data_IF_867821322947
#
_entry.id   IF_867821322947
#
_cell.length_a   1.000
_cell.length_b   1.000
_cell.length_c   1.000
_cell.angle_alpha   90.00
_cell.angle_beta   90.00
_cell.angle_gamma   90.00
#
_symmetry.space_group_name_H-M   'P 1'
#
loop_
_entity.id
_entity.type
_entity.pdbx_description
1 polymer ?
#
# COMPACT_ATOMS: atom_id res chain seq x y z
N UNK A 1 21.03 21.09 -53.73
CA UNK A 1 19.36 21.53 -53.96
C UNK A 1 18.81 20.31 -52.64
N UNK A 2 19.66 19.00 -52.15
CA UNK A 2 18.54 18.29 -51.86
C UNK A 2 18.58 18.62 -50.02
N UNK A 3 19.25 19.10 -49.62
CA UNK A 3 19.45 19.78 -48.26
C UNK A 3 18.40 21.05 -47.92
N UNK A 4 18.14 21.85 -48.72
CA UNK A 4 17.01 22.78 -48.45
C UNK A 4 15.94 22.18 -48.58
N UNK A 5 15.94 20.96 -49.52
CA UNK A 5 14.38 20.49 -49.31
C UNK A 5 14.29 19.78 -48.18
N UNK A 6 15.11 19.22 -47.67
CA UNK A 6 15.29 18.37 -46.09
C UNK A 6 14.72 19.72 -45.11
N UNK A 7 15.41 20.58 -44.50
CA UNK A 7 15.58 21.81 -43.50
C UNK A 7 14.40 22.52 -44.23
N UNK A 8 13.62 22.78 -45.28
CA UNK A 8 12.30 22.82 -45.34
C UNK A 8 10.85 22.45 -45.20
N UNK A 9 11.41 20.73 -45.32
CA UNK A 9 10.55 19.69 -45.15
C UNK A 9 10.50 19.92 -42.92
N UNK A 10 11.97 20.03 -42.76
CA UNK A 10 11.97 19.71 -41.15
C UNK A 10 11.05 20.68 -40.50
N UNK A 11 11.18 22.33 -40.90
CA UNK A 11 10.50 23.12 -40.59
C UNK A 11 8.85 23.23 -40.75
N UNK A 12 8.42 22.89 -41.75
CA UNK A 12 6.97 22.42 -41.79
C UNK A 12 6.32 21.23 -41.12
N UNK A 13 7.45 20.34 -40.90
CA UNK A 13 6.37 19.20 -39.84
C UNK A 13 6.50 19.93 -38.24
N UNK A 14 7.36 20.54 -37.93
CA UNK A 14 7.98 20.81 -36.77
C UNK A 14 6.44 22.23 -36.20
N UNK A 15 6.16 23.24 -37.59
CA UNK A 15 5.17 23.79 -37.44
C UNK A 15 3.70 22.90 -37.53
N UNK A 16 3.69 22.30 -38.16
CA UNK A 16 2.32 21.51 -37.74
C UNK A 16 2.47 20.74 -37.20
N UNK A 17 3.09 20.33 -36.21
CA UNK A 17 3.07 19.67 -35.08
C UNK A 17 2.71 20.58 -33.52
N UNK A 18 3.46 21.47 -34.16
CA UNK A 18 2.98 22.40 -33.06
C UNK A 18 1.84 23.49 -33.39
N UNK A 19 1.51 23.33 -34.94
CA UNK A 19 -0.47 24.14 -34.55
C UNK A 19 -1.36 22.66 -34.23
N UNK A 20 -1.18 21.31 -34.31
CA UNK A 20 -2.02 20.82 -34.16
C UNK A 20 -1.95 20.47 -32.49
N UNK A 21 -0.93 20.62 -31.95
CA UNK A 21 -0.83 20.67 -30.13
C UNK A 21 -1.60 21.94 -29.48
N UNK A 22 -1.44 23.33 -30.39
CA UNK A 22 -1.77 24.03 -30.09
C UNK A 22 -3.49 24.09 -30.25
N UNK A 23 -3.83 23.59 -31.05
CA UNK A 23 -5.25 23.22 -31.30
C UNK A 23 -6.12 21.91 -30.16
N UNK A 24 -5.22 21.29 -29.99
CA UNK A 24 -5.75 20.22 -29.19
C UNK A 24 -6.24 21.13 -27.80
N UNK A 25 -4.68 21.27 -27.26
CA UNK A 25 -4.98 22.33 -26.04
C UNK A 25 -6.13 23.56 -26.11
N UNK A 26 -6.46 24.24 -27.34
CA UNK A 26 -7.22 24.92 -27.55
C UNK A 26 -8.63 24.63 -27.33
N UNK A 27 -8.85 23.35 -27.96
CA UNK A 27 -10.21 23.09 -27.76
C UNK A 27 -10.08 22.46 -26.61
N UNK A 28 -9.45 21.57 -25.61
CA UNK A 28 -9.46 21.51 -24.61
C UNK A 28 -10.02 22.33 -23.57
N UNK A 29 -9.42 23.30 -23.41
CA UNK A 29 -9.93 24.94 -22.72
C UNK A 29 -10.73 25.16 -22.70
N UNK A 30 -11.81 25.34 -24.38
CA UNK A 30 -12.90 25.20 -24.60
C UNK A 30 -13.62 24.86 -24.34
N UNK A 31 -13.26 23.79 -24.12
CA UNK A 31 -14.68 22.52 -24.00
C UNK A 31 -14.94 22.77 -21.85
N UNK A 32 -13.41 22.77 -21.49
CA UNK A 32 -13.78 22.94 -20.08
C UNK A 32 -14.34 24.49 -19.43
N UNK A 33 -14.33 25.14 -20.27
CA UNK A 33 -15.11 26.51 -20.80
C UNK A 33 -16.59 26.21 -20.41
N UNK A 34 -16.91 25.94 -21.76
CA UNK A 34 -18.31 25.40 -22.30
C UNK A 34 -18.96 24.60 -21.19
N UNK A 35 -18.23 23.57 -21.09
CA UNK A 35 -18.74 22.68 -19.58
C UNK A 35 -18.82 23.41 -18.24
N UNK A 36 -18.02 23.84 -18.10
CA UNK A 36 -18.30 24.94 -16.58
C UNK A 36 -19.61 25.24 -16.24
N UNK A 37 -20.03 24.98 -14.74
CA UNK A 37 -21.16 26.03 -14.27
C UNK A 37 -22.60 25.15 -14.94
N UNK A 38 -22.50 23.43 -14.78
CA UNK A 38 -23.90 23.46 -15.05
C UNK A 38 -24.36 23.41 -16.66
N UNK A 39 -23.12 23.36 -17.87
CA UNK A 39 -23.12 23.65 -18.94
C UNK A 39 -24.01 25.24 -18.74
N UNK A 40 -23.44 26.15 -18.46
CA UNK A 40 -24.26 27.28 -18.66
C UNK A 40 -23.79 28.20 -19.78
N UNK A 41 -22.54 27.74 -19.99
CA UNK A 41 -22.13 28.85 -21.56
C UNK A 41 -22.46 28.28 -22.96
N UNK A 42 -22.64 26.92 -22.39
CA UNK A 42 -23.34 26.26 -24.01
C UNK A 42 -24.67 26.41 -24.56
N UNK A 43 -25.59 26.39 -23.29
CA UNK A 43 -26.63 26.71 -23.41
C UNK A 43 -26.70 28.05 -23.77
N UNK A 44 -26.27 29.05 -23.39
CA UNK A 44 -26.15 30.29 -24.11
C UNK A 44 -25.88 30.30 -25.44
N UNK A 45 -24.78 29.49 -25.78
CA UNK A 45 -24.36 29.56 -26.95
C UNK A 45 -24.94 28.81 -28.12
N UNK A 46 -26.08 27.71 -27.28
CA UNK A 46 -27.16 26.94 -28.29
C UNK A 46 -28.52 27.61 -28.47
N UNK A 47 -28.50 28.67 -27.61
CA UNK A 47 -29.66 29.78 -28.25
C UNK A 47 -29.36 30.71 -29.18
N UNK A 48 -28.50 31.46 -29.03
CA UNK A 48 -27.29 32.45 -29.92
C UNK A 48 -27.83 31.70 -31.24
N UNK A 49 -27.33 30.48 -31.49
CA UNK A 49 -27.79 29.90 -32.81
C UNK A 49 -29.12 29.04 -33.09
N UNK A 50 -30.03 29.73 -32.37
CA UNK A 50 -31.48 29.23 -32.07
C UNK A 50 -31.80 28.18 -31.81
N UNK A 51 -31.12 26.83 -31.63
CA UNK A 51 -31.06 25.89 -30.76
C UNK A 51 -32.00 25.68 -29.59
N UNK A 52 -33.07 25.23 -29.16
CA UNK A 52 -33.39 24.86 -27.86
C UNK A 52 -32.63 23.39 -27.12
N UNK A 53 -32.17 24.32 -25.99
CA UNK A 53 -30.86 23.32 -25.17
C UNK A 53 -31.62 21.81 -24.51
N UNK A 54 -33.26 22.33 -24.55
CA UNK A 54 -33.97 21.53 -23.64
C UNK A 54 -34.12 20.02 -24.64
N UNK A 55 -34.55 20.84 -26.14
CA UNK A 55 -34.71 19.52 -26.80
C UNK A 55 -33.78 18.69 -27.46
N UNK A 56 -32.39 19.28 -27.85
CA UNK A 56 -31.41 18.43 -27.85
C UNK A 56 -30.56 17.71 -26.79
N UNK A 57 -30.84 18.09 -25.68
CA UNK A 57 -30.45 17.23 -24.59
C UNK A 57 -31.39 16.19 -24.17
N UNK A 58 -32.92 16.11 -24.20
CA UNK A 58 -34.14 15.50 -24.53
C UNK A 58 -33.44 14.42 -25.33
N UNK A 59 -33.34 14.77 -26.77
CA UNK A 59 -32.92 14.01 -27.72
C UNK A 59 -31.74 13.06 -27.40
N UNK A 60 -30.75 13.63 -27.31
CA UNK A 60 -28.90 12.91 -26.61
C UNK A 60 -29.69 11.81 -25.90
N UNK A 61 -29.99 12.57 -24.37
CA UNK A 61 -31.19 11.55 -23.44
C UNK A 61 -31.64 10.77 -24.07
N UNK A 62 -32.44 10.05 -24.99
CA UNK A 62 -33.61 9.44 -25.04
C UNK A 62 -32.58 8.53 -26.74
N UNK A 63 -31.35 9.23 -26.87
CA UNK A 63 -30.62 8.19 -27.85
C UNK A 63 -29.48 7.08 -27.00
N UNK A 64 -29.17 7.90 -25.65
CA UNK A 64 -28.11 7.12 -24.33
C UNK A 64 -29.21 6.50 -23.70
N UNK A 65 -30.53 6.23 -23.62
CA UNK A 65 -31.30 5.50 -23.13
C UNK A 65 -31.75 3.61 -23.59
N UNK A 66 -30.56 2.57 -23.02
CA UNK A 66 -30.91 1.56 -22.89
C UNK A 66 -31.72 1.06 -21.61
N UNK A 67 -32.87 1.26 -21.17
CA UNK A 67 -32.85 0.14 -20.27
C UNK A 67 -33.98 -0.69 -20.37
N UNK A 68 -33.47 -1.98 -19.91
CA UNK A 68 -34.06 -3.21 -19.90
C UNK A 68 -34.47 -3.01 -18.25
N UNK A 69 -36.24 -2.75 -18.34
CA UNK A 69 -36.81 -2.55 -17.33
C UNK A 69 -36.94 -3.71 -16.39
N UNK A 70 -36.41 -3.41 -15.30
CA UNK A 70 -36.42 -4.55 -14.27
C UNK A 70 -37.51 -4.54 -13.80
N UNK A 71 -38.89 -5.67 -13.75
CA UNK A 71 -40.17 -5.59 -13.54
C UNK A 71 -40.32 -5.30 -12.41
N UNK A 72 -41.36 -4.30 -12.84
CA UNK A 72 -41.88 -3.06 -11.93
C UNK A 72 -42.23 -4.03 -10.26
N UNK A 73 -41.48 -3.93 -9.39
CA UNK A 73 -41.64 -3.96 -8.09
C UNK A 73 -43.73 -2.71 -8.51
N UNK A 74 -44.53 -3.58 -7.25
CA UNK A 74 -45.53 -2.03 -7.13
C UNK A 74 -44.84 -0.79 -6.48
N UNK A 75 -45.27 -0.14 -6.78
CA UNK A 75 -45.06 1.52 -6.26
C UNK A 75 -46.21 1.14 -5.13
N UNK A 76 -45.40 1.08 -4.08
CA UNK A 76 -46.37 1.57 -3.07
C UNK A 76 -46.63 3.18 -2.94
N UNK A 77 -48.28 3.36 -3.19
CA UNK A 77 -48.49 5.13 -3.15
C UNK A 77 -48.03 5.69 -2.20
N UNK A 78 -47.70 6.96 -2.92
CA UNK A 78 -46.68 7.92 -2.00
C UNK A 78 -47.61 8.24 -1.75
N UNK A 79 -47.34 8.95 -0.55
CA UNK A 79 -47.83 9.98 0.51
C UNK A 79 -48.93 9.27 1.63
N UNK A 80 -48.68 7.67 2.64
CA UNK A 80 -48.93 7.58 3.93
C UNK A 80 -47.47 7.69 4.55
N UNK A 81 -47.11 8.59 5.52
CA UNK A 81 -46.16 8.65 6.16
C UNK A 81 -46.60 7.69 6.99
N UNK A 82 -45.96 6.42 6.92
CA UNK A 82 -46.10 5.55 7.74
C UNK A 82 -45.61 6.00 9.17
N UNK A 83 -46.16 5.92 10.81
CA UNK A 83 -45.73 6.26 11.56
C UNK A 83 -44.67 6.02 12.17
N UNK A 84 -43.11 6.36 12.24
CA UNK A 84 -42.24 5.66 12.54
C UNK A 84 -42.09 4.70 13.80
N UNK A 85 -41.65 3.74 13.27
CA UNK A 85 -42.14 2.59 14.31
C UNK A 85 -41.06 2.38 15.42
N UNK A 86 -41.91 2.58 16.38
CA UNK A 86 -41.55 2.62 18.02
C UNK A 86 -40.99 1.60 18.32
N UNK A 87 -39.78 0.83 18.03
CA UNK A 87 -39.48 -0.37 18.09
C UNK A 87 -38.91 -0.24 19.65
N UNK A 88 -39.46 -0.94 20.73
CA UNK A 88 -38.78 -0.91 22.14
C UNK A 88 -37.39 -1.81 22.05
N UNK A 89 -36.46 -1.17 22.30
CA UNK A 89 -35.37 -1.17 22.47
C UNK A 89 -34.78 -2.18 23.96
N UNK A 90 -34.54 -2.97 24.25
CA UNK A 90 -34.40 -3.59 25.21
C UNK A 90 -33.46 -2.76 26.49
N UNK A 91 -33.47 -2.29 27.43
CA UNK A 91 -32.82 -1.71 28.38
C UNK A 91 -31.31 -1.87 28.42
N UNK A 92 -30.82 -2.78 28.51
CA UNK A 92 -29.47 -3.86 28.07
C UNK A 92 -28.72 -3.02 27.03
N UNK A 93 -29.14 -2.68 25.81
CA UNK A 93 -28.59 -2.29 24.47
C UNK A 93 -28.55 -0.56 24.89
N UNK A 94 -28.74 -0.19 25.59
CA UNK A 94 -28.87 0.96 26.35
C UNK A 94 -28.03 1.49 27.38
N UNK A 95 -27.58 0.17 28.21
CA UNK A 95 -26.87 0.77 28.94
C UNK A 95 -25.47 0.90 28.68
N UNK A 96 -24.57 1.39 29.19
CA UNK A 96 -23.03 1.84 29.24
C UNK A 96 -22.62 0.83 29.26
N UNK A 97 -21.96 -0.45 28.36
CA UNK A 97 -21.37 -0.93 27.94
C UNK A 97 -20.10 -0.67 28.02
N UNK A 98 -19.64 -1.00 29.10
CA UNK A 98 -18.12 -0.54 29.70
C UNK A 98 -17.12 -1.49 28.78
N UNK A 99 -17.21 -1.78 27.72
CA UNK A 99 -16.68 -2.22 26.51
C UNK A 99 -15.62 -1.66 26.19
N UNK A 100 -14.13 -1.89 25.93
CA UNK A 100 -13.34 -1.85 25.62
C UNK A 100 -13.36 -0.95 24.31
N UNK A 101 -12.41 0.41 23.51
CA UNK A 101 -12.51 0.82 22.92
C UNK A 101 -12.47 -0.50 21.69
N UNK A 102 -12.71 -0.22 20.76
CA UNK A 102 -12.65 -1.95 20.18
C UNK A 102 -11.66 -1.25 18.62
N UNK A 103 -10.73 -1.41 18.63
CA UNK A 103 -9.88 -0.97 17.77
C UNK A 103 -9.71 -1.82 16.54
N UNK A 104 -9.80 -1.55 15.28
CA UNK A 104 -10.34 -1.93 14.24
C UNK A 104 -8.70 -2.17 13.29
N UNK A 105 -8.02 -3.28 13.60
CA UNK A 105 -6.50 -3.99 13.67
C UNK A 105 -6.31 -3.94 12.44
N UNK A 106 -5.90 -3.39 11.37
CA UNK A 106 -5.78 -4.34 9.85
C UNK A 106 -5.00 -5.33 10.06
N UNK A 107 -5.27 -6.71 9.54
CA UNK A 107 -4.64 -7.88 9.53
C UNK A 107 -4.03 -7.77 8.10
N UNK A 108 -2.72 -7.73 7.69
CA UNK A 108 -1.91 -7.67 6.94
C UNK A 108 -1.99 -9.49 6.42
N UNK A 109 -2.71 -9.57 4.93
CA UNK A 109 -3.18 -10.45 4.77
C UNK A 109 -1.91 -11.70 3.55
N UNK A 110 -0.92 -11.00 3.54
CA UNK A 110 -0.30 -11.50 2.70
C UNK A 110 0.66 -12.58 3.70
N UNK A 111 1.37 -13.15 2.87
CA UNK A 111 2.23 -14.47 3.59
C UNK A 111 3.50 -13.90 3.67
N UNK A 112 4.22 -13.86 4.68
CA UNK A 112 5.44 -13.01 5.15
C UNK A 112 6.58 -13.71 4.21
N UNK A 113 6.71 -14.72 3.71
CA UNK A 113 7.36 -15.40 2.85
C UNK A 113 7.45 -14.75 1.49
N UNK A 114 6.44 -14.42 0.93
CA UNK A 114 5.81 -13.41 -0.41
C UNK A 114 6.49 -11.84 -0.30
N UNK A 115 6.59 -11.58 0.84
CA UNK A 115 6.89 -10.21 1.17
C UNK A 115 8.53 -10.15 0.96
N UNK A 116 9.36 -11.15 2.11
CA UNK A 116 10.94 -11.10 1.34
C UNK A 116 11.31 -11.92 0.08
N UNK A 117 10.10 -12.49 -0.48
CA UNK A 117 10.72 -12.83 -1.84
C UNK A 117 10.22 -11.87 -2.51
N UNK A 118 9.65 -10.57 -2.59
CA UNK A 118 9.21 -9.64 -3.09
C UNK A 118 10.68 -8.21 -2.72
N UNK A 119 11.16 -8.64 -1.82
CA UNK A 119 12.56 -8.06 -1.13
C UNK A 119 13.88 -8.92 -2.12
N UNK A 120 13.76 -9.81 -2.14
CA UNK A 120 14.99 -11.06 -2.78
C UNK A 120 14.93 -9.91 -4.68
N UNK A 121 13.85 -10.44 -4.80
CA UNK A 121 13.42 -9.72 -5.64
C UNK A 121 13.94 -8.14 -6.76
N UNK A 122 14.12 -7.79 -5.55
CA UNK A 122 14.09 -5.96 -5.40
C UNK A 122 15.08 -5.82 -5.21
N UNK A 123 16.30 -6.77 -5.11
CA UNK A 123 17.72 -6.58 -5.31
C UNK A 123 18.40 -6.35 -3.84
N UNK A 124 16.97 -6.60 -2.91
CA UNK A 124 17.40 -6.63 -1.20
C UNK A 124 17.83 -8.16 -1.18
N UNK A 125 18.90 -8.76 -1.51
CA UNK A 125 19.29 -10.24 -1.40
C UNK A 125 20.55 -10.48 -0.21
N UNK A 126 20.79 -11.44 0.22
CA UNK A 126 19.37 -12.77 0.19
C UNK A 126 18.61 -11.96 1.44
N UNK A 127 16.88 -12.64 1.07
CA UNK A 127 15.82 -12.15 2.05
C UNK A 127 14.92 -13.51 1.89
N UNK A 128 15.47 -14.14 2.83
CA UNK A 128 14.71 -16.43 2.95
C UNK A 128 14.03 -15.83 4.37
N UNK A 129 12.28 -16.51 4.26
CA UNK A 129 11.91 -16.11 5.40
C UNK A 129 12.50 -17.92 6.26
N UNK A 130 12.65 -17.61 7.56
CA UNK A 130 13.28 -18.55 7.63
C UNK A 130 13.27 -18.69 9.63
N UNK A 131 13.06 -19.74 10.24
CA UNK A 131 13.07 -19.66 11.79
C UNK A 131 14.17 -19.17 12.13
N UNK A 132 14.04 -17.83 13.15
CA UNK A 132 14.43 -16.73 13.79
C UNK A 132 15.78 -17.80 14.66
N UNK A 133 16.67 -17.87 14.40
CA UNK A 133 18.29 -18.26 14.97
C UNK A 133 18.57 -17.74 16.45
N UNK A 134 17.82 -16.02 16.44
CA UNK A 134 17.95 -15.92 17.76
C UNK A 134 16.91 -14.65 17.60
N UNK A 135 15.51 -15.35 18.80
CA UNK A 135 14.46 -14.57 18.88
C UNK A 135 14.89 -13.04 19.75
N UNK A 136 14.66 -12.00 18.97
CA UNK A 136 14.92 -10.49 19.47
C UNK A 136 15.37 -10.74 20.88
N UNK A 137 16.74 -10.32 20.93
CA UNK A 137 17.83 -9.57 21.82
C UNK A 137 17.44 -10.04 23.72
N UNK A 138 16.92 -11.57 23.51
CA UNK A 138 16.89 -12.17 24.93
C UNK A 138 15.29 -12.20 25.37
N UNK A 139 14.43 -11.65 24.90
CA UNK A 139 12.83 -12.04 24.66
C UNK A 139 12.50 -13.23 24.11
N UNK A 140 12.93 -14.07 23.97
CA UNK A 140 11.74 -15.63 24.16
C UNK A 140 10.95 -15.98 22.94
N UNK A 141 11.11 -15.12 22.29
CA UNK A 141 9.42 -15.57 20.97
C UNK A 141 10.21 -16.48 20.11
N UNK A 142 9.81 -17.96 20.12
CA UNK A 142 10.18 -18.67 18.54
C UNK A 142 9.29 -17.65 17.69
N UNK A 143 9.97 -17.85 16.01
CA UNK A 143 9.52 -17.12 15.32
C UNK A 143 10.23 -17.12 14.08
N UNK A 144 9.61 -15.91 13.06
CA UNK A 144 10.29 -16.47 11.50
C UNK A 144 10.58 -15.10 11.07
N UNK A 145 11.44 -15.13 10.49
CA UNK A 145 12.46 -13.91 10.00
C UNK A 145 13.04 -13.93 8.69
N UNK A 146 13.51 -12.27 7.76
CA UNK A 146 14.20 -12.59 6.90
C UNK A 146 14.60 -10.95 6.99
N UNK A 147 16.33 -10.78 6.99
CA UNK A 147 16.94 -9.91 6.84
C UNK A 147 17.80 -9.74 6.10
N UNK A 148 18.30 -8.15 5.37
CA UNK A 148 19.05 -8.21 4.52
C UNK A 148 20.04 -7.08 5.28
N UNK A 149 21.62 -6.52 4.93
CA UNK A 149 22.31 -5.32 5.28
C UNK A 149 23.28 -5.31 3.95
N UNK A 150 22.34 -3.99 3.06
CA UNK A 150 22.80 -3.37 1.80
C UNK A 150 23.85 -2.67 2.16
N UNK A 151 25.08 -2.89 1.71
CA UNK A 151 26.51 -1.55 1.94
C UNK A 151 25.74 -0.97 0.41
N UNK A 152 26.24 0.42 1.02
CA UNK A 152 26.34 1.45 0.07
C UNK A 152 27.35 2.36 -0.25
N UNK A 153 27.82 3.14 -1.15
CA UNK A 153 29.20 3.59 -1.23
C UNK A 153 30.54 2.47 -1.57
N UNK A 154 31.49 3.24 -1.32
CA UNK A 154 32.71 2.47 -1.50
C UNK A 154 33.18 1.80 -0.25
N UNK A 155 33.48 0.93 -0.25
CA UNK A 155 34.05 -0.52 1.08
C UNK A 155 35.29 0.27 1.42
N UNK A 156 35.64 0.56 2.66
CA UNK A 156 36.20 1.24 3.46
C UNK A 156 37.56 0.59 2.61
N UNK A 157 38.79 0.93 2.91
CA UNK A 157 40.38 0.92 2.78
C UNK A 157 40.48 -0.22 3.61
N UNK A 158 40.92 -1.52 3.41
CA UNK A 158 41.51 -2.39 4.71
C UNK A 158 42.47 -1.89 5.41
N UNK A 159 42.40 -2.06 6.82
CA UNK A 159 43.31 -1.27 7.52
C UNK A 159 44.38 -1.94 7.38
N UNK A 160 45.56 -1.26 7.04
CA UNK A 160 46.70 -1.65 7.08
C UNK A 160 47.99 -1.19 8.70
N UNK A 161 47.25 -0.99 9.66
CA UNK A 161 47.18 -0.74 10.81
C UNK A 161 47.54 -1.84 11.40
N UNK A 162 48.61 -1.89 12.67
CA UNK A 162 48.39 -3.74 13.62
C UNK A 162 47.23 -2.78 14.53
N UNK A 163 46.61 -4.03 14.54
CA UNK A 163 45.45 -4.29 15.42
C UNK A 163 46.08 -3.27 17.21
N UNK A 164 45.58 -2.17 17.58
CA UNK A 164 45.69 -1.27 18.72
C UNK A 164 45.67 -2.36 19.76
N UNK A 165 46.74 -2.33 20.83
CA UNK A 165 46.48 -3.06 21.67
C UNK A 165 46.30 -2.37 23.12
N UNK A 166 44.98 -2.59 24.09
CA UNK A 166 45.10 -1.79 25.57
C UNK A 166 46.66 -2.17 26.37
N UNK A 167 46.31 -1.58 27.11
CA UNK A 167 47.70 -1.48 28.66
C UNK A 167 47.87 -2.75 29.76
N UNK A 168 46.52 -3.89 28.88
CA UNK A 168 46.70 -5.26 29.21
C UNK A 168 47.04 -6.33 27.88
N UNK A 169 47.22 -6.16 26.68
CA UNK A 169 47.65 -6.65 25.86
C UNK A 169 46.51 -7.08 25.30
N UNK A 170 45.16 -6.82 25.37
CA UNK A 170 44.02 -7.07 24.48
C UNK A 170 43.73 -6.36 23.28
N UNK A 171 43.24 -7.02 22.59
CA UNK A 171 43.25 -6.65 20.88
C UNK A 171 41.76 -5.62 21.36
N UNK A 172 42.18 -4.23 20.97
CA UNK A 172 41.12 -3.16 21.27
C UNK A 172 40.64 -3.24 19.83
N UNK A 173 39.33 -3.91 19.70
CA UNK A 173 38.57 -4.02 18.26
C UNK A 173 38.24 -2.52 18.04
N UNK A 174 38.85 -1.85 16.89
CA UNK A 174 38.36 -0.57 16.18
C UNK A 174 37.60 -1.14 14.98
N UNK A 175 36.44 -1.11 15.33
CA UNK A 175 35.44 -2.01 14.10
C UNK A 175 36.07 -1.12 12.66
N UNK A 176 37.24 -0.30 12.63
CA UNK A 176 37.43 0.31 11.21
C UNK A 176 36.63 1.25 11.05
N UNK A 177 37.05 2.17 9.98
CA UNK A 177 36.07 2.87 9.06
C UNK A 177 34.51 1.95 8.88
N UNK A 178 33.28 2.36 9.06
CA UNK A 178 32.49 1.48 8.75
C UNK A 178 31.91 1.82 7.39
N UNK A 179 31.43 1.20 6.76
CA UNK A 179 30.57 1.13 4.92
C UNK A 179 28.97 1.37 5.35
N UNK A 180 28.32 2.90 4.83
CA UNK A 180 27.32 3.10 4.79
C UNK A 180 26.59 2.29 4.41
N UNK A 181 24.97 1.41 5.02
CA UNK A 181 24.32 0.91 4.95
C UNK A 181 22.83 0.81 5.32
N UNK A 182 22.04 -0.27 4.70
CA UNK A 182 20.41 -0.02 4.88
C UNK A 182 20.54 -1.77 5.39
N UNK A 183 20.03 -1.49 6.62
CA UNK A 183 19.55 -3.21 7.65
C UNK A 183 18.05 -3.00 6.70
N UNK A 184 17.51 -4.29 6.30
CA UNK A 184 15.93 -4.38 6.48
C UNK A 184 15.68 -6.10 7.04
N UNK A 185 14.60 -5.71 8.22
CA UNK A 185 14.50 -6.81 8.98
C UNK A 185 12.96 -6.87 8.88
N UNK A 186 12.32 -8.58 8.65
CA UNK A 186 10.85 -8.78 8.78
C UNK A 186 10.74 -9.79 10.39
N UNK A 187 9.60 -9.76 10.72
CA UNK A 187 9.94 -10.16 11.71
C UNK A 187 8.64 -10.91 12.26
N UNK A 188 7.97 -12.37 12.32
CA UNK A 188 6.26 -12.67 12.69
C UNK A 188 6.67 -13.59 13.32
N UNK A 189 5.55 -13.53 14.87
CA UNK A 189 5.58 -14.76 15.77
C UNK A 189 5.11 -16.47 14.81
N UNK A 190 5.11 -16.09 13.74
CA UNK A 190 4.62 -17.93 13.14
C UNK A 190 4.28 -17.87 11.74
N UNK A 191 4.53 -18.50 11.02
CA UNK A 191 5.12 -19.10 9.33
C UNK A 191 4.16 -18.05 8.44
N UNK A 192 2.68 -17.77 8.80
CA UNK A 192 1.62 -17.23 8.23
C UNK A 192 1.45 -15.68 8.40
N UNK A 193 2.37 -15.42 9.18
CA UNK A 193 1.85 -13.79 9.87
C UNK A 193 3.50 -13.10 10.27
N UNK A 194 3.44 -11.83 10.07
CA UNK A 194 4.49 -10.79 10.63
C UNK A 194 3.65 -10.30 11.82
N UNK A 195 4.89 -9.38 12.50
CA UNK A 195 4.61 -8.56 13.65
C UNK A 195 5.04 -7.07 13.61
N UNK A 196 6.22 -7.29 12.87
CA UNK A 196 7.45 -6.11 12.78
C UNK A 196 8.40 -6.14 11.43
N UNK A 197 8.29 -4.73 10.78
CA UNK A 197 9.15 -4.28 9.68
C UNK A 197 9.90 -3.11 10.05
N UNK A 198 10.89 -3.46 9.67
CA UNK A 198 12.35 -2.73 10.52
C UNK A 198 13.55 -2.20 9.31
N UNK A 199 13.86 -0.84 9.23
CA UNK A 199 14.54 -0.29 8.35
C UNK A 199 15.57 0.35 9.12
N UNK A 200 16.83 -0.13 9.28
CA UNK A 200 17.74 0.87 9.45
C UNK A 200 18.96 1.11 8.61
N UNK A 201 19.17 2.36 8.81
CA UNK A 201 19.94 3.82 7.85
C UNK A 201 20.98 3.67 8.69
N UNK A 202 22.69 3.80 8.21
CA UNK A 202 23.82 3.73 8.84
C UNK A 202 24.54 4.06 8.06
N UNK A 203 24.61 5.77 8.31
CA UNK A 203 25.46 7.06 7.33
C UNK A 203 26.70 7.06 7.84
N UNK A 204 27.61 5.97 7.51
CA UNK A 204 28.99 6.20 7.95
C UNK A 204 29.39 7.61 7.31
N UNK A 205 29.47 7.63 5.42
CA UNK A 205 29.93 8.56 4.70
C UNK A 205 29.00 9.67 4.49
N UNK A 206 28.81 11.16 4.83
CA UNK A 206 28.38 12.18 4.39
C UNK A 206 27.24 12.09 2.83
N UNK A 207 28.68 11.73 1.88
CA UNK A 207 28.58 11.51 0.73
C UNK A 207 27.25 10.65 -0.36
N UNK A 208 27.25 9.62 0.74
CA UNK A 208 26.22 8.47 0.75
C UNK A 208 24.64 8.77 1.16
N UNK A 209 24.68 9.57 1.72
CA UNK A 209 23.21 10.24 2.73
C UNK A 209 22.18 10.09 1.32
N UNK A 210 22.40 10.52 0.51
CA UNK A 210 21.34 10.64 -0.55
C UNK A 210 21.05 9.18 -0.92
N UNK A 211 22.04 7.65 -0.90
CA UNK A 211 22.09 7.00 -1.51
C UNK A 211 21.26 5.99 -0.76
N UNK A 212 21.76 5.76 0.41
CA UNK A 212 21.32 5.56 2.02
C UNK A 212 20.05 5.64 1.89
N UNK A 213 19.15 7.05 2.15
CA UNK A 213 17.87 7.47 2.31
C UNK A 213 16.73 7.20 0.98
N UNK A 214 17.80 7.18 -0.25
CA UNK A 214 16.80 6.54 -1.84
C UNK A 214 16.72 5.09 -1.35
N UNK A 215 17.94 4.34 -1.17
CA UNK A 215 17.79 2.85 -0.58
C UNK A 215 16.33 2.57 0.28
N UNK A 216 16.66 3.47 1.31
CA UNK A 216 15.68 3.04 2.40
C UNK A 216 14.43 3.65 2.17
N UNK A 217 14.26 4.40 1.24
CA UNK A 217 12.75 4.61 0.97
C UNK A 217 12.23 3.86 -0.33
N UNK A 218 13.01 3.10 -1.21
CA UNK A 218 12.51 2.22 -2.02
C UNK A 218 11.92 0.82 -0.97
N UNK A 219 13.20 0.73 -0.28
CA UNK A 219 12.50 -0.73 0.59
C UNK A 219 10.78 -0.38 1.29
N UNK A 220 11.19 1.22 2.21
CA UNK A 220 9.61 1.18 2.56
C UNK A 220 8.47 0.94 1.88
N UNK A 221 8.62 2.02 0.51
CA UNK A 221 7.73 1.82 -0.46
C UNK A 221 7.52 0.32 -1.01
N UNK A 222 8.33 -0.62 -1.44
CA UNK A 222 8.01 -1.97 -1.39
C UNK A 222 7.28 -2.69 -0.78
N UNK A 223 7.84 -2.05 0.83
CA UNK A 223 6.70 -2.88 2.04
C UNK A 223 5.55 -2.28 1.89
N UNK A 224 5.06 -1.21 1.73
CA UNK A 224 3.66 -0.58 1.74
C UNK A 224 2.80 -0.87 0.58
N UNK A 225 3.62 -1.38 -0.44
CA UNK A 225 2.94 -1.74 -1.77
C UNK A 225 2.19 -3.09 -1.31
N UNK A 226 2.99 -4.33 -0.94
CA UNK A 226 2.90 -5.22 -0.33
C UNK A 226 1.59 -5.48 0.56
N UNK A 227 1.56 -4.37 1.62
CA UNK A 227 0.84 -4.72 2.56
C UNK A 227 -0.43 -4.00 2.13
N UNK A 228 -0.43 -3.26 0.63
CA UNK A 228 -1.45 -2.78 0.87
C UNK A 228 -2.12 -1.25 1.19
N UNK A 229 -0.77 -0.35 2.05
CA UNK A 229 -0.79 0.77 2.54
C UNK A 229 -1.16 1.86 1.91
N UNK A 230 -2.50 2.11 2.40
CA UNK A 230 -3.19 3.40 1.62
C UNK A 230 -2.62 4.55 1.39
N UNK A 231 -1.61 5.25 2.21
CA UNK A 231 -0.54 6.63 1.98
C UNK A 231 1.18 5.79 2.05
N UNK A 232 1.23 4.94 1.07
CA UNK A 232 2.62 4.56 0.94
C UNK A 232 3.61 5.40 0.49
N UNK A 233 2.95 6.03 -0.59
CA UNK A 233 4.12 7.06 -1.39
C UNK A 233 4.24 8.05 -0.42
N UNK A 234 3.70 8.86 1.03
CA UNK A 234 3.71 9.62 1.46
C UNK A 234 4.87 9.65 2.39
N UNK A 235 4.48 7.84 3.25
CA UNK A 235 5.58 8.12 4.26
C UNK A 235 7.38 7.46 3.50
N UNK A 236 6.90 6.59 2.42
CA UNK A 236 8.57 6.41 1.70
C UNK A 236 8.91 7.75 1.65
N UNK A 237 8.16 9.30 0.51
CA UNK A 237 9.11 10.54 0.58
C UNK A 237 9.01 10.98 1.98
N UNK A 238 8.79 11.02 3.14
CA UNK A 238 8.94 11.36 4.47
C UNK A 238 10.31 10.85 5.04
N UNK A 239 10.67 9.09 4.70
CA UNK A 239 11.76 8.61 4.98
C UNK A 239 12.92 8.77 4.13
N UNK A 240 12.86 9.67 2.76
CA UNK A 240 13.69 10.01 2.06
C UNK A 240 14.10 11.28 2.84
N UNK A 241 13.30 12.28 2.68
CA UNK A 241 13.85 13.56 3.50
C UNK A 241 14.29 13.11 5.06
N UNK A 242 14.37 12.34 5.64
CA UNK A 242 14.29 12.05 6.90
C UNK A 242 14.06 12.84 8.03
N UNK A 243 12.97 13.01 7.81
CA UNK A 243 11.91 13.43 8.61
C UNK A 243 11.22 12.73 9.73
N UNK A 244 11.75 13.17 10.88
CA UNK A 244 11.15 12.09 12.15
C UNK A 244 10.01 12.17 12.29
N UNK A 245 8.92 10.91 12.71
CA UNK A 245 7.55 11.12 12.88
C UNK A 245 7.72 9.84 13.68
N UNK A 246 6.03 10.28 14.31
CA UNK A 246 5.76 9.03 15.37
C UNK A 246 4.24 8.47 14.97
N UNK A 247 3.24 7.87 14.46
CA UNK A 247 1.73 7.67 14.01
C UNK A 247 1.42 6.54 14.26
N UNK A 248 0.08 6.21 14.73
CA UNK A 248 -0.74 5.38 15.10
C UNK A 248 -1.71 5.37 14.53
N UNK A 249 -1.60 4.29 13.02
CA UNK A 249 -2.99 4.37 12.50
C UNK A 249 -3.63 2.71 12.84
N UNK A 250 -4.74 2.27 12.57
CA UNK A 250 -5.20 1.24 12.31
C UNK A 250 -4.50 -0.41 12.91
N UNK A 251 -4.31 0.54 14.29
CA UNK A 251 -3.53 -0.57 15.26
C UNK A 251 -2.42 -1.30 14.83
N UNK A 252 -1.63 -0.05 13.71
CA UNK A 252 -0.05 -0.31 14.15
C UNK A 252 0.47 1.11 13.77
N UNK A 253 1.55 0.88 14.53
CA UNK A 253 2.64 1.71 14.57
C UNK A 253 3.68 2.13 13.73
N UNK A 254 3.92 3.61 13.12
CA UNK A 254 4.72 4.16 11.98
C UNK A 254 5.57 4.64 12.73
N UNK A 255 6.62 4.83 12.62
CA UNK A 255 7.81 5.62 13.67
C UNK A 255 8.85 5.38 12.72
N UNK A 256 9.33 6.59 12.65
CA UNK A 256 10.59 7.26 12.03
C UNK A 256 11.65 7.70 13.26
N UNK A 257 12.73 7.45 13.68
CA UNK A 257 13.85 7.83 14.37
C UNK A 257 14.78 7.93 14.74
N UNK A 258 15.64 9.28 14.52
CA UNK A 258 17.21 9.19 14.54
C UNK A 258 18.28 8.67 15.89
N UNK A 259 19.24 7.64 16.01
CA UNK A 259 19.45 6.91 16.84
C UNK A 259 20.56 8.68 17.61
N UNK A 260 20.91 8.50 18.81
CA UNK A 260 21.98 9.21 19.41
C UNK A 260 23.35 8.85 18.90
N UNK A 261 24.26 9.60 18.36
CA UNK A 261 25.64 9.08 18.20
C UNK A 261 26.28 9.92 17.18
N UNK A 262 27.05 10.06 16.63
CA UNK A 262 27.86 11.28 16.12
C UNK A 262 27.98 10.73 14.19
N UNK A 263 27.52 9.91 14.35
CA UNK A 263 27.34 9.13 12.49
C UNK A 263 25.45 9.34 13.09
N UNK A 264 25.31 9.75 11.43
CA UNK A 264 23.50 9.96 11.84
C UNK A 264 23.33 8.85 11.20
N UNK A 265 22.54 7.86 12.40
CA UNK A 265 21.63 6.35 12.12
C UNK A 265 20.28 6.93 12.16
N UNK A 266 19.60 6.39 11.64
CA UNK A 266 18.07 5.96 11.70
C UNK A 266 17.35 5.15 11.74
N UNK A 267 16.28 4.91 12.29
CA UNK A 267 15.37 3.46 12.64
C UNK A 267 14.23 3.52 12.11
N UNK A 268 13.57 3.27 10.62
CA UNK A 268 12.09 3.32 10.78
C UNK A 268 11.58 1.63 11.29
N UNK A 269 10.57 2.03 12.28
CA UNK A 269 9.92 0.77 12.56
C UNK A 269 8.06 1.09 11.93
N UNK A 270 7.84 -0.56 11.38
CA UNK A 270 6.26 -0.72 11.43
C UNK A 270 5.96 -1.83 11.85
N UNK A 271 5.16 -1.78 13.36
CA UNK A 271 4.48 -2.69 13.83
C UNK A 271 3.12 -2.77 14.51
N UNK A 272 3.02 -3.99 14.85
CA UNK A 272 1.41 -4.04 15.59
C UNK A 272 1.62 -3.11 16.74
N UNK A 273 0.40 -1.97 16.94
CA UNK A 273 0.56 -1.14 17.69
C UNK A 273 -0.46 -2.21 19.17
N UNK A 274 0.25 -3.64 19.72
CA UNK A 274 -0.37 -4.45 20.44
C UNK A 274 -0.23 -3.61 21.76
N UNK A 275 -1.04 -3.10 22.47
CA UNK A 275 -1.33 -2.92 24.01
C UNK A 275 -1.10 -4.08 24.26
N UNK A 276 -0.21 -4.59 25.37
CA UNK A 276 -0.47 -5.61 26.08
C UNK A 276 -1.74 -4.87 27.11
N UNK A 277 -2.99 -5.28 26.71
CA UNK A 277 -4.22 -5.23 27.91
C UNK A 277 -4.22 -6.90 27.97
N UNK A 278 -4.58 -6.89 29.67
CA UNK A 278 -5.18 -8.43 29.94
C UNK A 278 -6.42 -8.63 28.83
N UNK A 279 -6.64 -9.86 28.66
CA UNK A 279 -7.72 -10.22 27.79
C UNK A 279 -8.84 -10.28 28.61
N UNK A 280 -9.55 -9.84 28.58
CA UNK A 280 -11.11 -9.20 28.91
C UNK A 280 -11.72 -10.63 29.12
N UNK A 281 -12.57 -10.59 30.30
CA UNK A 281 -13.47 -12.19 30.49
C UNK A 281 -14.22 -12.21 29.09
N UNK A 282 -14.48 -11.52 28.17
CA UNK A 282 -15.12 -11.16 27.02
C UNK A 282 -14.59 -12.05 25.94
N UNK A 283 -13.11 -11.19 25.45
CA UNK A 283 -12.07 -11.71 24.80
C UNK A 283 -11.60 -13.45 25.05
N UNK A 284 -11.94 -13.63 26.41
CA UNK A 284 -11.76 -15.29 26.48
C UNK A 284 -12.74 -16.13 26.12
N UNK A 285 -13.82 -15.57 26.40
CA UNK A 285 -14.80 -16.17 25.68
C UNK A 285 -15.16 -16.32 24.59
N UNK A 286 -14.65 -15.64 23.60
CA UNK A 286 -14.75 -15.86 22.30
C UNK A 286 -13.57 -15.37 21.93
N UNK A 287 -12.25 -16.51 22.58
CA UNK A 287 -11.01 -17.26 21.90
C UNK A 287 -11.49 -17.77 20.77
N UNK A 288 -11.19 -17.40 19.63
CA UNK A 288 -11.31 -18.50 18.69
C UNK A 288 -10.29 -19.63 18.67
N UNK A 289 -9.59 -19.13 19.01
CA UNK A 289 -8.62 -20.94 19.28
C UNK A 289 -8.72 -21.57 20.04
N UNK A 290 -9.74 -21.58 20.80
CA UNK A 290 -10.28 -22.06 22.20
C UNK A 290 -11.64 -22.32 21.70
N UNK A 291 -12.66 -21.45 21.16
CA UNK A 291 -14.06 -22.07 20.81
C UNK A 291 -14.62 -22.32 19.28
N UNK A 292 -13.43 -22.01 18.26
CA UNK A 292 -13.53 -21.69 17.06
C UNK A 292 -12.45 -22.48 16.31
N UNK A 293 -11.74 -23.17 16.77
CA UNK A 293 -10.49 -23.85 16.01
C UNK A 293 -10.44 -23.85 14.81
N UNK A 294 -10.32 -23.18 13.70
CA UNK A 294 -10.25 -23.48 12.20
C UNK A 294 -10.13 -24.47 12.26
N UNK A 295 -10.30 -25.51 11.71
CA UNK A 295 -9.93 -27.15 11.44
C UNK A 295 -9.23 -26.99 10.21
N UNK A 296 -7.63 -26.63 10.74
CA UNK A 296 -6.73 -26.19 9.50
C UNK A 296 -6.20 -27.11 8.85
N UNK A 297 -6.40 -28.48 9.35
CA UNK A 297 -6.18 -30.01 8.87
C UNK A 297 -7.38 -30.46 8.42
N UNK A 298 -8.30 -29.48 7.64
CA UNK A 298 -9.54 -30.06 6.90
C UNK A 298 -8.80 -30.07 5.50
N UNK A 299 -8.93 -31.29 4.84
CA UNK A 299 -8.69 -31.95 3.48
C UNK A 299 -9.37 -30.95 2.51
N UNK A 300 -10.22 -29.78 2.53
CA UNK A 300 -10.34 -28.94 1.92
C UNK A 300 -9.44 -28.09 1.56
N UNK A 301 -8.39 -27.70 2.33
CA UNK A 301 -7.68 -26.53 2.14
C UNK A 301 -5.75 -27.11 1.70
N UNK A 302 -5.67 -28.64 1.79
CA UNK A 302 -4.11 -29.40 2.06
C UNK A 302 -3.86 -29.47 0.49
N UNK A 303 -4.84 -29.50 -0.65
CA UNK A 303 -4.61 -30.12 -1.92
C UNK A 303 -5.66 -29.52 -2.87
N UNK A 304 -5.28 -28.81 -3.56
CA UNK A 304 -6.29 -28.29 -5.20
C UNK A 304 -5.99 -26.78 -5.38
N UNK A 305 -5.25 -26.79 -6.55
CA UNK A 305 -6.10 -25.75 -7.65
C UNK A 305 -7.99 -25.95 -7.69
N UNK A 306 -8.69 -25.26 -7.37
CA UNK A 306 -10.23 -25.52 -6.93
C UNK A 306 -10.18 -25.62 -8.72
N UNK A 307 -10.57 -26.21 -9.59
CA UNK A 307 -11.53 -26.33 -10.87
C UNK A 307 -12.42 -25.57 -10.68
N UNK A 308 -12.67 -24.47 -10.86
CA UNK A 308 -13.92 -23.57 -11.48
C UNK A 308 -14.98 -24.60 -11.73
N UNK A 309 -14.56 -25.54 -12.81
CA UNK A 309 -15.39 -25.90 -13.39
C UNK A 309 -16.20 -27.40 -12.86
N UNK A 310 -15.72 -27.44 -11.55
CA UNK A 310 -16.37 -28.55 -10.69
C UNK A 310 -17.51 -28.12 -10.26
N UNK A 311 -18.03 -26.33 -9.82
CA UNK A 311 -18.68 -25.66 -9.37
C UNK A 311 -19.53 -24.78 -10.21
N UNK A 312 -19.40 -24.78 -11.52
CA UNK A 312 -20.55 -24.68 -12.73
C UNK A 312 -20.28 -26.18 -13.43
N UNK A 313 -21.47 -26.60 -13.16
CA UNK A 313 -22.01 -27.81 -14.01
C UNK A 313 -21.58 -27.83 -15.37
N UNK A 314 -21.74 -28.64 -16.07
CA UNK A 314 -21.73 -28.59 -17.65
C UNK A 314 -22.74 -27.88 -18.37
N UNK A 315 -22.40 -26.99 -19.10
CA UNK A 315 -22.67 -26.28 -20.09
C UNK A 315 -23.14 -27.12 -21.30
N UNK A 316 -24.49 -26.96 -21.23
CA UNK A 316 -25.07 -27.87 -22.38
C UNK A 316 -24.88 -27.31 -23.61
N UNK A 317 -24.01 -28.15 -23.98
CA UNK A 317 -24.21 -28.37 -25.87
C UNK A 317 -25.51 -28.80 -26.43
N UNK A 318 -26.01 -27.61 -26.92
CA UNK A 318 -26.93 -28.15 -27.53
C UNK A 318 -26.60 -28.20 -29.22
N UNK A 319 -26.26 -29.46 -28.97
CA UNK A 319 -25.93 -30.34 -30.30
C UNK A 319 -27.30 -31.08 -30.69
N UNK A 320 -28.68 -30.56 -31.13
CA UNK A 320 -29.22 -30.89 -32.26
C UNK A 320 -29.11 -30.39 -33.91
N UNK A 321 -28.91 -31.41 -34.40
CA UNK A 321 -28.63 -31.59 -35.92
C UNK A 321 -29.97 -31.10 -36.63
N UNK A 322 -29.78 -30.44 -37.61
CA UNK A 322 -30.32 -30.62 -39.21
C UNK A 322 -29.67 -29.11 -40.04
#
# INVERSE_FOLDING_TARGET
MKEIRERKRRRRAGWAVFLSALLLVSLAIGLTVLLAQDMRNLKLLMQRFGLDPQKVFAQIESLTTTPAEPPAFPLLEKTARLPAPRVQLPARLMGELNAPEQSFVRRILDPPAGLCEAFDKAGFSPMVWAPSASGLGGLGAAGFECSVIVPVGEPPAPSTAPPARDENGEEIVDDGPQQSSVFVYVHGPRMDAFDTFRIKMNIENPADREAVLALASKAAALFFKQVQWEDAGEIARRILKAEIFDQRDFGSRLQLRKEFGETPRYNFLAAEARRPQARTPYERFFDREQWLPLARTSPLFETGTVDLRALTGPVPTDTKAR
#
